data_IF_054221784128
#
_entry.id   IF_054221784128
#
_cell.length_a   1.000
_cell.length_b   1.000
_cell.length_c   1.000
_cell.angle_alpha   90.00
_cell.angle_beta   90.00
_cell.angle_gamma   90.00
#
_symmetry.space_group_name_H-M   'P 1'
#
loop_
_entity.id
_entity.type
_entity.pdbx_description
1 polymer ?
#
# COMPACT_ATOMS: atom_id res chain seq x y z
N UNK A 1 -67.22 8.19 102.43
CA UNK A 1 -66.02 8.64 101.68
C UNK A 1 -64.99 8.06 100.77
N UNK A 2 -64.44 7.03 102.03
CA UNK A 2 -63.64 6.16 101.73
C UNK A 2 -63.43 5.63 100.33
N UNK A 3 -64.71 4.43 100.21
CA UNK A 3 -65.39 3.70 98.64
C UNK A 3 -64.95 4.40 97.93
N UNK A 4 -65.55 6.02 97.69
CA UNK A 4 -65.76 6.72 96.56
C UNK A 4 -63.62 7.00 95.91
N UNK A 5 -62.94 7.11 96.77
CA UNK A 5 -61.83 7.41 96.12
C UNK A 5 -61.15 6.44 95.38
N UNK A 6 -61.28 4.88 95.89
CA UNK A 6 -60.59 3.75 95.24
C UNK A 6 -61.88 3.52 93.48
N UNK A 7 -62.88 3.83 93.57
CA UNK A 7 -63.54 3.98 92.85
C UNK A 7 -63.26 4.71 91.79
N UNK A 8 -62.64 5.84 91.99
CA UNK A 8 -62.57 7.34 91.08
C UNK A 8 -60.79 6.68 90.40
N UNK A 9 -59.95 6.27 91.32
CA UNK A 9 -58.64 5.57 91.07
C UNK A 9 -58.44 4.72 90.05
N UNK A 10 -58.93 3.44 90.12
CA UNK A 10 -59.20 2.88 88.86
C UNK A 10 -59.06 2.72 87.64
N UNK A 11 -60.23 3.84 87.05
CA UNK A 11 -60.27 4.17 85.98
C UNK A 11 -58.83 5.00 85.24
N UNK A 12 -58.46 5.73 86.50
CA UNK A 12 -57.01 6.86 85.58
C UNK A 12 -56.21 6.13 85.62
N UNK A 13 -55.76 4.64 86.55
CA UNK A 13 -55.06 3.96 86.05
C UNK A 13 -54.93 3.05 85.02
N UNK A 14 -56.40 2.31 84.66
CA UNK A 14 -56.50 1.85 83.54
C UNK A 14 -56.24 2.60 81.85
N UNK A 15 -56.32 4.26 82.17
CA UNK A 15 -56.40 5.04 81.32
C UNK A 15 -54.57 5.22 80.61
N UNK A 16 -53.94 5.42 82.35
CA UNK A 16 -52.82 5.36 82.21
C UNK A 16 -51.88 3.74 81.40
N UNK A 17 -52.22 2.83 82.02
CA UNK A 17 -52.17 1.50 81.48
C UNK A 17 -51.68 1.46 80.01
N UNK A 18 -52.86 1.37 79.53
CA UNK A 18 -53.52 1.77 77.64
C UNK A 18 -52.89 3.30 77.65
N UNK A 19 -52.15 4.29 77.68
CA UNK A 19 -51.56 5.13 77.15
C UNK A 19 -50.18 4.86 77.06
N UNK A 20 -49.64 4.28 78.21
CA UNK A 20 -48.22 3.64 78.47
C UNK A 20 -48.36 2.26 76.61
N UNK A 21 -49.38 1.60 76.92
CA UNK A 21 -48.98 0.11 75.60
C UNK A 21 -49.40 0.93 73.99
N UNK A 22 -49.78 1.96 74.49
CA UNK A 22 -49.95 2.56 72.70
C UNK A 22 -48.92 3.15 72.34
N UNK A 23 -48.12 4.08 73.82
CA UNK A 23 -46.73 4.85 73.04
C UNK A 23 -45.56 3.73 72.93
N UNK A 24 -45.76 2.43 73.77
CA UNK A 24 -44.54 1.15 73.29
C UNK A 24 -44.89 1.09 71.95
N UNK A 25 -46.29 0.62 71.58
CA UNK A 25 -46.52 0.42 70.50
C UNK A 25 -46.22 1.08 68.85
N UNK A 26 -46.35 2.57 69.23
CA UNK A 26 -45.79 3.72 68.09
C UNK A 26 -44.48 3.37 68.06
N UNK A 27 -43.72 3.59 69.00
CA UNK A 27 -42.07 3.47 68.75
C UNK A 27 -41.59 1.81 68.30
N UNK A 28 -42.75 0.96 68.40
CA UNK A 28 -42.36 0.13 67.60
C UNK A 28 -42.45 0.04 66.36
N UNK A 29 -43.40 0.49 66.04
CA UNK A 29 -43.56 0.84 65.06
C UNK A 29 -42.71 1.49 63.64
N UNK A 30 -42.45 2.59 64.77
CA UNK A 30 -41.52 3.66 63.98
C UNK A 30 -39.76 3.34 63.98
N UNK A 31 -39.16 1.93 64.97
CA UNK A 31 -38.10 1.76 64.44
C UNK A 31 -38.26 0.30 63.55
N UNK A 32 -39.30 -0.02 63.54
CA UNK A 32 -39.58 -1.49 62.02
C UNK A 32 -39.90 -0.44 60.85
N UNK A 33 -40.33 0.76 60.70
CA UNK A 33 -40.56 1.37 59.41
C UNK A 33 -39.29 1.95 59.36
N UNK A 34 -38.42 2.37 60.19
CA UNK A 34 -36.90 2.92 59.90
C UNK A 34 -36.00 1.66 59.40
N UNK A 35 -36.02 0.32 59.97
CA UNK A 35 -35.14 -0.28 59.35
C UNK A 35 -35.64 -1.37 57.96
N UNK A 36 -37.17 -1.43 57.58
CA UNK A 36 -37.40 -1.76 56.69
C UNK A 36 -37.02 -0.18 55.47
N UNK A 37 -36.93 1.12 55.80
CA UNK A 37 -36.87 2.05 55.23
C UNK A 37 -34.88 1.55 54.75
N UNK A 38 -34.33 1.60 55.79
CA UNK A 38 -32.90 0.90 55.39
C UNK A 38 -32.46 -0.70 54.68
N UNK A 39 -33.32 -1.21 54.83
CA UNK A 39 -33.51 -2.74 54.40
C UNK A 39 -33.59 -2.57 52.94
N UNK A 40 -35.04 -1.48 52.62
CA UNK A 40 -35.15 -1.40 51.07
C UNK A 40 -34.23 -1.04 50.31
N UNK A 41 -33.42 0.37 51.23
CA UNK A 41 -31.85 0.82 50.39
C UNK A 41 -31.08 -0.02 50.29
N UNK A 42 -30.35 -0.95 51.23
CA UNK A 42 -29.67 -2.05 51.35
C UNK A 42 -30.20 -3.22 49.58
N UNK A 43 -31.13 -3.24 50.02
CA UNK A 43 -31.52 -4.16 48.35
C UNK A 43 -31.87 -3.63 46.90
N UNK A 44 -31.65 -2.43 47.28
CA UNK A 44 -32.12 -1.30 45.71
C UNK A 44 -30.17 -1.31 45.62
N UNK A 45 -29.10 -0.70 46.61
CA UNK A 45 -27.79 -0.45 46.11
C UNK A 45 -27.36 -2.46 45.49
N UNK A 46 -27.86 -3.07 46.27
CA UNK A 46 -27.31 -4.47 45.70
C UNK A 46 -27.89 -4.89 44.26
N UNK A 47 -29.73 -4.87 43.95
CA UNK A 47 -29.46 -4.95 42.91
C UNK A 47 -29.21 -3.85 41.78
N UNK A 48 -29.08 -2.80 41.92
CA UNK A 48 -28.27 -1.74 40.64
C UNK A 48 -26.90 -2.03 41.08
N UNK A 49 -26.21 -2.72 41.85
CA UNK A 49 -24.93 -3.50 41.47
C UNK A 49 -24.77 -4.31 40.79
N UNK A 50 -25.90 -5.33 41.06
CA UNK A 50 -26.14 -6.82 40.10
C UNK A 50 -26.25 -6.36 38.72
N UNK A 51 -27.24 -5.80 38.39
CA UNK A 51 -27.20 -5.23 37.03
C UNK A 51 -26.31 -4.28 36.70
N UNK A 52 -25.65 -3.65 36.89
CA UNK A 52 -24.26 -2.93 36.37
C UNK A 52 -23.62 -4.03 36.15
N UNK A 53 -22.96 -4.93 37.15
CA UNK A 53 -22.24 -6.24 36.73
C UNK A 53 -22.37 -6.73 35.63
N UNK A 54 -23.76 -7.13 35.74
CA UNK A 54 -24.65 -7.95 34.67
C UNK A 54 -24.38 -7.27 32.89
N UNK A 55 -25.09 -6.20 33.30
CA UNK A 55 -24.53 -5.31 31.30
C UNK A 55 -23.01 -5.23 31.33
N UNK A 56 -21.97 -5.13 32.68
CA UNK A 56 -20.95 -4.86 32.20
C UNK A 56 -19.95 -6.28 31.43
N UNK A 57 -20.45 -7.18 32.30
CA UNK A 57 -19.78 -8.52 31.68
C UNK A 57 -20.63 -8.88 30.34
N UNK A 58 -21.88 -8.25 29.68
CA UNK A 58 -22.38 -8.69 28.50
C UNK A 58 -21.58 -7.67 27.93
N UNK A 59 -21.23 -6.32 28.14
CA UNK A 59 -20.49 -5.47 27.19
C UNK A 59 -19.29 -6.50 26.47
N UNK A 60 -18.53 -6.50 28.10
CA UNK A 60 -17.34 -7.24 27.80
C UNK A 60 -17.16 -8.59 27.02
N UNK A 61 -18.31 -9.47 27.07
CA UNK A 61 -18.31 -10.16 26.04
C UNK A 61 -19.01 -10.14 24.38
N UNK A 62 -19.73 -9.06 24.26
CA UNK A 62 -19.43 -8.54 23.30
C UNK A 62 -18.66 -7.75 22.37
N UNK A 63 -17.44 -6.75 23.25
CA UNK A 63 -15.99 -6.86 22.52
C UNK A 63 -14.97 -7.81 22.23
N UNK A 64 -14.97 -8.93 23.57
CA UNK A 64 -14.27 -9.77 22.98
C UNK A 64 -14.78 -10.29 22.05
N UNK A 65 -16.07 -11.18 21.42
CA UNK A 65 -16.58 -11.25 20.26
C UNK A 65 -15.91 -10.47 19.10
N UNK A 66 -16.12 -9.13 19.12
CA UNK A 66 -16.06 -7.88 17.99
C UNK A 66 -14.39 -8.44 17.55
N UNK A 67 -13.28 -8.29 18.89
CA UNK A 67 -12.32 -8.10 18.36
C UNK A 67 -12.03 -9.33 18.03
N UNK A 68 -12.18 -10.89 18.22
CA UNK A 68 -12.12 -12.12 18.05
C UNK A 68 -12.55 -11.81 16.15
N UNK A 69 -13.56 -11.61 15.92
CA UNK A 69 -14.09 -11.43 14.31
C UNK A 69 -12.96 -10.41 13.84
N UNK A 70 -12.99 -9.16 14.23
CA UNK A 70 -11.82 -8.53 13.04
C UNK A 70 -10.74 -8.76 13.01
N UNK A 71 -9.77 -9.82 14.36
CA UNK A 71 -8.85 -10.37 14.49
C UNK A 71 -8.83 -11.29 13.15
N UNK A 72 -10.07 -12.65 12.94
CA UNK A 72 -10.30 -13.42 12.15
C UNK A 72 -10.09 -12.91 10.48
N UNK A 73 -11.06 -11.76 10.55
CA UNK A 73 -10.89 -11.29 9.02
C UNK A 73 -9.71 -10.50 8.64
N UNK A 74 -8.72 -9.78 9.50
CA UNK A 74 -7.65 -9.67 9.30
C UNK A 74 -6.65 -10.64 8.91
N UNK A 75 -6.27 -12.13 9.91
CA UNK A 75 -5.98 -12.97 9.43
C UNK A 75 -5.80 -13.13 8.23
N UNK A 76 -7.45 -13.88 7.63
CA UNK A 76 -7.87 -14.16 6.47
C UNK A 76 -7.18 -13.04 5.21
N UNK A 77 -7.56 -11.68 5.46
CA UNK A 77 -7.00 -10.90 4.55
C UNK A 77 -5.58 -10.81 4.25
N UNK A 78 -4.69 -11.17 5.34
CA UNK A 78 -3.21 -11.20 5.28
C UNK A 78 -3.25 -12.21 4.64
N UNK A 79 -3.68 -13.85 4.79
CA UNK A 79 -3.75 -14.67 4.06
C UNK A 79 -3.43 -14.34 2.83
N UNK A 80 -4.73 -13.98 2.18
CA UNK A 80 -5.33 -13.60 0.91
C UNK A 80 -4.09 -12.88 0.57
N UNK A 81 -3.66 -11.56 0.87
CA UNK A 81 -2.93 -10.38 0.68
C UNK A 81 -1.23 -11.02 0.03
N UNK A 82 -1.00 -11.91 1.32
CA UNK A 82 0.35 -12.24 0.84
C UNK A 82 0.78 -12.81 -0.17
N UNK A 83 0.13 -13.65 -0.74
CA UNK A 83 0.69 -14.34 -2.21
C UNK A 83 0.58 -13.71 -3.28
N UNK A 84 -0.76 -12.77 -3.07
CA UNK A 84 -0.64 -11.37 -4.13
C UNK A 84 0.34 -10.97 -4.64
N UNK A 85 0.67 -10.16 -3.19
CA UNK A 85 2.19 -9.92 -3.25
C UNK A 85 3.36 -10.07 -3.63
N UNK A 86 3.47 -11.41 -3.36
CA UNK A 86 4.68 -11.88 -3.74
C UNK A 86 4.70 -12.29 -5.25
N UNK A 87 3.39 -12.47 -5.88
CA UNK A 87 3.14 -12.36 -7.48
C UNK A 87 3.63 -11.43 -8.04
N UNK A 88 2.88 -10.06 -7.50
CA UNK A 88 3.09 -8.59 -7.64
C UNK A 88 4.76 -8.74 -8.00
N UNK A 89 5.68 -9.26 -6.90
CA UNK A 89 6.94 -8.91 -6.46
C UNK A 89 7.67 -9.74 -7.81
N UNK A 90 7.11 -11.22 -8.30
CA UNK A 90 7.56 -11.69 -8.62
C UNK A 90 7.60 -11.12 -10.21
N UNK A 91 6.81 -10.81 -11.07
CA UNK A 91 6.14 -10.12 -11.83
C UNK A 91 7.03 -8.50 -12.04
N UNK A 92 6.95 -8.20 -11.07
CA UNK A 92 8.12 -6.78 -11.37
C UNK A 92 9.29 -7.06 -11.58
N UNK A 93 9.87 -8.14 -10.79
CA UNK A 93 11.59 -8.65 -11.25
C UNK A 93 11.40 -9.02 -12.15
N UNK A 94 10.66 -9.95 -12.67
CA UNK A 94 10.83 -10.07 -14.26
C UNK A 94 10.68 -9.18 -15.29
N UNK A 95 9.74 -8.35 -15.22
CA UNK A 95 9.44 -7.06 -15.81
C UNK A 95 11.28 -6.33 -15.52
N UNK A 96 11.37 -6.10 -14.82
CA UNK A 96 12.89 -5.24 -14.49
C UNK A 96 14.05 -5.86 -15.41
N UNK A 97 14.10 -7.61 -15.54
CA UNK A 97 14.76 -8.09 -16.02
C UNK A 97 14.41 -7.92 -17.38
N UNK A 98 13.52 -8.49 -18.13
CA UNK A 98 13.25 -8.17 -19.45
C UNK A 98 13.75 -6.42 -19.93
N UNK A 99 13.05 -5.58 -19.33
CA UNK A 99 13.82 -4.03 -19.72
C UNK A 99 14.95 -4.13 -19.46
N UNK A 100 15.58 -4.65 -18.82
CA UNK A 100 17.14 -4.28 -18.59
C UNK A 100 17.89 -5.14 -19.90
N UNK A 101 17.39 -6.36 -20.68
CA UNK A 101 17.94 -7.07 -21.46
C UNK A 101 17.28 -7.04 -22.64
N UNK A 102 16.31 -6.00 -22.86
CA UNK A 102 16.00 -5.12 -24.32
C UNK A 102 17.05 -3.77 -24.47
N UNK A 103 17.07 -3.15 -23.04
CA UNK A 103 18.34 -1.88 -23.16
C UNK A 103 19.56 -2.59 -23.90
N UNK A 104 20.12 -3.71 -23.29
CA UNK A 104 21.10 -4.20 -23.88
C UNK A 104 21.23 -4.62 -25.04
N UNK A 105 19.98 -5.25 -25.18
CA UNK A 105 19.51 -5.56 -27.03
C UNK A 105 19.93 -4.63 -27.83
N UNK A 106 19.13 -3.13 -27.44
CA UNK A 106 19.04 -1.97 -27.96
C UNK A 106 20.54 -1.64 -28.39
N UNK A 107 21.50 -1.29 -27.19
CA UNK A 107 22.77 -0.97 -27.29
C UNK A 107 23.78 -1.84 -28.36
N UNK A 108 23.70 -2.57 -28.10
CA UNK A 108 24.23 -3.39 -29.34
C UNK A 108 23.77 -3.03 -30.54
N UNK A 109 22.57 -3.49 -30.49
CA UNK A 109 22.13 -3.10 -32.02
C UNK A 109 22.50 -1.37 -32.58
N UNK A 110 22.48 -0.49 -31.47
CA UNK A 110 23.07 0.81 -31.92
C UNK A 110 24.25 0.93 -32.35
N UNK A 111 25.49 0.09 -31.62
CA UNK A 111 27.08 0.27 -31.94
C UNK A 111 26.99 -0.96 -33.09
N UNK A 112 26.48 -1.77 -33.51
CA UNK A 112 26.44 -2.69 -34.50
C UNK A 112 26.22 -1.67 -35.78
N UNK A 113 24.87 -0.72 -35.62
CA UNK A 113 24.47 0.28 -36.90
C UNK A 113 25.87 1.08 -37.09
N UNK A 114 26.44 1.55 -36.17
CA UNK A 114 27.00 2.12 -36.31
C UNK A 114 28.66 1.92 -36.60
N UNK A 115 28.95 0.84 -36.49
CA UNK A 115 30.05 -0.11 -37.35
C UNK A 115 29.90 0.39 -38.51
N UNK A 116 28.48 -0.55 -39.00
CA UNK A 116 28.19 -0.58 -40.40
C UNK A 116 28.28 0.70 -41.01
N UNK A 117 27.63 1.36 -40.52
CA UNK A 117 27.57 2.70 -41.08
C UNK A 117 29.32 3.11 -41.23
N UNK A 118 29.96 3.30 -40.16
CA UNK A 118 31.35 3.81 -40.32
C UNK A 118 32.02 2.98 -41.76
N UNK A 119 32.10 1.86 -41.71
CA UNK A 119 32.42 0.89 -42.51
C UNK A 119 31.67 1.33 -43.99
N UNK A 120 30.72 1.57 -43.90
CA UNK A 120 29.97 1.60 -45.54
C UNK A 120 30.27 3.03 -46.06
N UNK A 121 30.80 4.42 -45.41
CA UNK A 121 31.23 5.57 -45.63
C UNK A 121 32.96 5.65 -45.88
N UNK A 122 34.06 4.27 -45.58
CA UNK A 122 35.31 3.97 -45.71
C UNK A 122 34.96 3.30 -46.77
N UNK A 123 34.40 2.35 -47.13
CA UNK A 123 34.25 1.46 -48.71
C UNK A 123 33.79 3.00 -49.60
N UNK A 124 32.49 3.52 -48.99
CA UNK A 124 32.42 4.47 -50.25
C UNK A 124 33.53 5.65 -50.69
N UNK A 125 34.16 6.14 -49.42
CA UNK A 125 35.39 7.22 -49.73
C UNK A 125 36.34 6.06 -50.52
N UNK A 126 36.81 5.00 -50.58
CA UNK A 126 37.73 4.24 -51.28
C UNK A 126 37.46 3.68 -52.28
N UNK A 127 36.42 3.49 -53.11
CA UNK A 127 35.37 3.87 -54.16
C UNK A 127 35.09 4.62 -55.22
N UNK A 128 35.11 5.65 -54.19
CA UNK A 128 35.31 7.34 -54.89
C UNK A 128 36.34 7.36 -55.34
N UNK A 129 37.40 7.37 -54.62
CA UNK A 129 39.08 7.67 -54.75
C UNK A 129 39.30 6.23 -56.59
N UNK A 130 38.88 5.27 -56.19
CA UNK A 130 38.95 4.31 -57.61
C UNK A 130 38.57 4.71 -58.63
N UNK A 131 37.69 5.39 -58.82
CA UNK A 131 36.49 5.54 -59.89
C UNK A 131 37.61 7.50 -60.16
N UNK A 132 37.49 7.90 -59.52
CA UNK A 132 38.39 9.08 -59.89
C UNK A 132 39.85 8.66 -60.40
N UNK A 133 40.84 7.87 -59.49
CA UNK A 133 41.81 7.24 -60.43
C UNK A 133 41.87 6.40 -61.70
N UNK A 134 40.46 6.14 -61.64
CA UNK A 134 40.35 5.25 -63.03
C UNK A 134 39.68 6.19 -63.96
N UNK A 135 39.14 7.05 -63.91
CA UNK A 135 38.66 8.02 -64.60
C UNK A 135 40.00 9.01 -65.06
N UNK A 136 41.02 9.51 -64.22
CA UNK A 136 42.37 10.29 -64.35
C UNK A 136 43.18 9.21 -65.62
N UNK A 137 43.10 8.01 -65.33
CA UNK A 137 43.78 7.12 -66.40
C UNK A 137 43.24 6.79 -67.58
N UNK A 138 41.83 7.04 -67.28
CA UNK A 138 41.36 7.22 -69.11
C UNK A 138 41.39 7.75 -69.98
N UNK A 139 41.34 9.30 -69.09
CA UNK A 139 41.85 10.33 -69.49
C UNK A 139 42.90 10.63 -69.91
N UNK A 140 44.21 10.12 -69.62
CA UNK A 140 45.46 10.15 -69.61
C UNK A 140 45.83 9.42 -70.19
N UNK A 141 47.28 9.69 -71.36
CA UNK A 141 47.49 9.08 -72.67
C UNK A 141 48.01 7.61 -72.36
N UNK A 142 47.30 6.72 -73.00
CA UNK A 142 48.00 5.02 -72.36
C UNK A 142 49.39 5.13 -73.06
N UNK A 143 50.24 4.20 -72.53
CA UNK A 143 51.36 3.64 -73.34
C UNK A 143 50.99 2.89 -74.73
N UNK A 144 49.90 2.33 -74.77
CA UNK A 144 49.74 1.87 -76.02
C UNK A 144 49.25 2.34 -76.83
N UNK A 145 49.54 3.56 -76.93
CA UNK A 145 48.99 4.61 -77.80
C UNK A 145 50.88 5.23 -78.83
N UNK A 146 51.65 5.05 -77.73
CA UNK A 146 52.59 5.11 -78.67
C UNK A 146 53.22 4.18 -79.57
N UNK A 147 52.43 3.13 -79.54
CA UNK A 147 52.48 1.80 -80.48
C UNK A 147 51.51 2.31 -81.88
N UNK A 148 50.26 2.58 -81.61
CA UNK A 148 49.32 2.81 -82.92
C UNK A 148 49.83 3.87 -83.82
N UNK A 149 49.87 4.00 -84.87
CA UNK A 149 49.14 4.18 -86.09
C UNK A 149 49.05 5.86 -86.15
N UNK A 150 49.56 6.86 -86.38
CA UNK A 150 48.50 8.43 -86.20
C UNK A 150 47.65 8.47 -87.62
N UNK A 151 46.11 7.29 -86.83
CA UNK A 151 45.14 7.90 -87.70
C UNK A 151 43.72 8.88 -86.73
N UNK A 152 43.07 9.83 -87.26
CA UNK A 152 42.83 10.56 -86.70
C UNK A 152 41.83 10.05 -85.46
N UNK A 153 41.44 8.89 -85.23
CA UNK A 153 40.43 7.98 -84.65
C UNK A 153 41.22 7.74 -83.50
N UNK A 154 42.46 7.44 -83.79
CA UNK A 154 43.43 6.76 -82.33
C UNK A 154 43.41 7.58 -82.30
N UNK A 155 43.76 8.93 -82.24
CA UNK A 155 44.63 10.49 -81.47
C UNK A 155 43.24 10.75 -80.67
N UNK A 156 42.01 10.65 -81.08
CA UNK A 156 40.90 10.75 -80.50
C UNK A 156 41.09 10.03 -79.40
N UNK A 157 41.26 8.69 -78.97
CA UNK A 157 40.78 7.41 -78.40
C UNK A 157 42.21 7.60 -77.19
N UNK A 158 43.33 8.33 -77.94
CA UNK A 158 44.35 8.49 -76.92
C UNK A 158 44.77 9.31 -76.15
N UNK A 159 43.45 9.88 -75.62
CA UNK A 159 43.67 11.10 -74.66
C UNK A 159 44.65 12.36 -74.92
N UNK A 160 44.55 13.37 -74.22
CA UNK A 160 45.91 14.25 -74.48
C UNK A 160 47.02 13.94 -73.66
N UNK A 161 48.33 14.08 -74.53
CA UNK A 161 49.17 14.07 -74.02
C UNK A 161 50.08 15.23 -73.20
N UNK A 162 50.29 14.81 -71.79
CA UNK A 162 50.55 16.11 -70.90
C UNK A 162 52.05 16.10 -70.81
N UNK A 163 52.46 17.08 -71.94
CA UNK A 163 53.37 17.80 -72.60
C UNK A 163 53.64 18.80 -71.36
N UNK A 164 54.27 17.96 -70.40
CA UNK A 164 55.29 19.31 -68.81
C UNK A 164 56.73 19.10 -69.31
N UNK A 165 57.45 19.57 -70.02
CA UNK A 165 59.06 19.60 -70.74
C UNK A 165 59.72 19.69 -69.77
N UNK A 166 60.22 18.45 -69.68
CA UNK A 166 62.24 18.49 -69.04
C UNK A 166 62.63 19.84 -69.66
N UNK A 167 63.10 20.23 -68.90
CA UNK A 167 64.56 21.61 -69.36
C UNK A 167 65.08 21.69 -67.64
#
# INVERSE_FOLDING_TARGET
MKTFWIVSIFPILLSAGLLMVIMGQYKEMEMINTRDGEMMKVTKTVYDRLQYETRFKQSLESLIAAAQKSKKDLEASVVELSPRMEGKKKENDACQQEVQAKKNEVVSKEEEQRKTTETINSETESWKKQIDNLKATLEGHSAICDHVKPEKKALELCGKANTTNAA
#
